data_IF_910877274456
#
_entry.id   IF_910877274456
#
_cell.length_a   1.000
_cell.length_b   1.000
_cell.length_c   1.000
_cell.angle_alpha   90.00
_cell.angle_beta   90.00
_cell.angle_gamma   90.00
#
_symmetry.space_group_name_H-M   'P 1'
#
loop_
_entity.id
_entity.type
_entity.pdbx_description
1 polymer ?
#
# COMPACT_ATOMS: atom_id res chain seq x y z
N UNK A 1 -20.68 -28.88 9.82
CA UNK A 1 -20.20 -28.30 8.34
C UNK A 1 -19.23 -26.95 8.83
N UNK A 2 -18.30 -26.67 9.48
CA UNK A 2 -17.60 -25.93 9.88
C UNK A 2 -17.78 -24.88 8.22
N UNK A 3 -18.67 -23.54 8.72
CA UNK A 3 -18.99 -22.19 7.90
C UNK A 3 -17.34 -21.56 8.34
N UNK A 4 -16.45 -22.22 6.92
CA UNK A 4 -15.08 -21.16 6.70
C UNK A 4 -15.48 -19.67 6.85
N UNK A 5 -15.10 -19.07 8.05
CA UNK A 5 -15.39 -17.73 8.06
C UNK A 5 -14.69 -16.67 7.16
N UNK A 6 -14.93 -16.36 6.68
CA UNK A 6 -14.15 -15.23 5.09
C UNK A 6 -13.62 -14.67 5.84
N UNK A 7 -12.27 -15.04 5.48
CA UNK A 7 -11.04 -14.23 5.51
C UNK A 7 -10.63 -12.84 5.28
N UNK A 8 -10.74 -11.81 5.89
CA UNK A 8 -10.97 -10.45 5.85
C UNK A 8 -9.46 -9.97 5.11
N UNK A 9 -9.49 -9.59 3.73
CA UNK A 9 -8.31 -8.66 3.73
C UNK A 9 -8.40 -7.27 3.68
N UNK A 10 -7.66 -6.17 4.49
CA UNK A 10 -7.16 -4.93 4.34
C UNK A 10 -6.16 -4.97 3.72
N UNK A 11 -6.23 -3.80 2.64
CA UNK A 11 -5.16 -3.13 2.17
C UNK A 11 -4.58 -2.30 2.14
N UNK A 12 -3.82 -1.39 2.90
CA UNK A 12 -3.28 0.05 2.93
C UNK A 12 -2.53 0.22 1.57
N UNK A 13 -3.32 0.92 0.75
CA UNK A 13 -2.93 1.48 -0.90
C UNK A 13 -1.82 2.94 -0.58
N UNK A 14 -1.47 3.91 0.39
CA UNK A 14 -0.60 4.47 0.73
C UNK A 14 -1.92 6.05 0.88
N UNK A 15 -1.68 7.66 -0.14
CA UNK A 15 -0.83 7.25 -0.73
C UNK A 15 0.85 7.83 -0.68
N UNK A 16 1.51 8.02 -1.27
CA UNK A 16 3.07 8.30 -0.49
C UNK A 16 3.01 9.89 -0.26
N UNK A 17 4.15 9.43 0.99
CA UNK A 17 4.37 10.82 1.57
C UNK A 17 3.02 10.82 3.08
N UNK A 18 2.47 10.29 2.62
CA UNK A 18 1.40 10.09 3.90
C UNK A 18 1.75 9.09 5.12
N UNK A 19 2.99 9.04 5.46
CA UNK A 19 3.34 8.49 6.60
C UNK A 19 3.48 6.57 6.63
N UNK A 20 2.98 6.45 5.59
CA UNK A 20 3.02 4.66 5.22
C UNK A 20 4.10 4.04 5.50
N UNK A 21 5.51 4.39 5.53
CA UNK A 21 6.89 4.14 6.17
C UNK A 21 6.67 3.97 8.05
N UNK A 22 6.13 4.66 8.06
CA UNK A 22 5.81 4.69 9.81
C UNK A 22 5.14 3.78 9.84
N UNK A 23 3.88 3.95 9.57
CA UNK A 23 2.84 2.53 9.47
C UNK A 23 3.30 1.05 9.39
N UNK A 24 3.86 1.10 8.14
CA UNK A 24 4.70 -0.55 8.00
C UNK A 24 5.66 -0.56 8.52
N UNK A 25 6.56 -0.02 9.46
CA UNK A 25 7.51 -0.44 10.60
C UNK A 25 6.52 -0.56 12.14
N UNK A 26 5.37 -0.10 12.05
CA UNK A 26 4.69 -0.33 13.33
C UNK A 26 4.02 -1.50 13.16
N UNK A 27 3.53 -1.86 11.86
CA UNK A 27 3.38 -3.09 11.82
C UNK A 27 3.51 -4.23 11.82
N UNK A 28 5.29 -4.11 11.34
CA UNK A 28 6.19 -5.26 11.33
C UNK A 28 7.19 -5.40 12.91
N UNK A 29 6.70 -4.25 13.53
CA UNK A 29 7.35 -4.29 15.09
C UNK A 29 5.75 -4.81 15.83
N UNK A 30 4.95 -4.85 15.49
CA UNK A 30 3.77 -5.35 15.86
C UNK A 30 3.07 -6.80 15.12
N UNK A 31 3.91 -7.55 14.99
CA UNK A 31 3.36 -8.39 13.47
C UNK A 31 2.57 -9.68 14.81
N UNK A 32 4.16 -10.26 16.15
CA UNK A 32 4.01 -11.34 16.53
C UNK A 32 2.57 -11.15 17.45
N UNK A 33 2.24 -10.08 17.86
CA UNK A 33 1.20 -9.54 18.73
C UNK A 33 -0.24 -9.52 18.28
N UNK A 34 -0.36 -8.88 16.91
CA UNK A 34 -0.95 -9.18 15.84
C UNK A 34 -1.62 -10.42 15.55
N UNK A 35 -0.70 -11.53 15.79
CA UNK A 35 -0.54 -12.94 14.81
C UNK A 35 -1.64 -13.32 16.37
N UNK A 36 -1.39 -13.55 17.63
CA UNK A 36 -1.98 -13.81 18.25
C UNK A 36 -3.63 -13.30 18.90
N UNK A 37 -4.07 -12.52 18.01
CA UNK A 37 -5.15 -11.65 18.01
C UNK A 37 -5.71 -12.09 16.58
N UNK A 38 -5.50 -12.65 15.84
CA UNK A 38 -5.83 -13.65 14.44
C UNK A 38 -5.46 -12.00 13.80
N UNK A 39 -4.72 -11.58 13.08
CA UNK A 39 -4.15 -10.86 12.53
C UNK A 39 -3.15 -11.07 11.76
N UNK A 40 -2.74 -11.30 10.18
CA UNK A 40 -1.97 -11.45 10.03
C UNK A 40 -1.15 -10.51 9.09
N UNK A 41 0.31 -10.17 9.29
CA UNK A 41 0.85 -9.26 8.85
C UNK A 41 1.21 -9.82 7.51
N UNK A 42 1.19 -9.17 5.98
CA UNK A 42 1.38 -10.01 5.37
C UNK A 42 2.80 -9.45 5.13
N UNK A 43 3.93 -10.39 4.34
CA UNK A 43 5.32 -9.89 4.84
C UNK A 43 6.21 -10.57 3.18
N UNK A 44 6.76 -9.82 2.79
CA UNK A 44 7.56 -9.49 1.52
C UNK A 44 8.54 -10.59 1.51
N UNK A 45 8.63 -11.53 0.57
CA UNK A 45 9.85 -12.41 0.43
C UNK A 45 10.88 -11.33 -0.31
N UNK A 46 10.77 -10.40 -0.98
CA UNK A 46 11.73 -10.00 -1.93
C UNK A 46 12.55 -9.38 -1.31
N UNK A 47 12.46 -8.41 0.02
CA UNK A 47 13.71 -7.71 0.73
C UNK A 47 13.55 -7.75 2.07
N UNK A 48 14.71 -7.60 2.31
CA UNK A 48 14.12 -7.26 3.77
C UNK A 48 14.04 -6.51 4.44
N UNK A 49 12.56 -5.45 4.08
CA UNK A 49 11.54 -4.77 4.34
C UNK A 49 10.51 -6.01 4.29
N UNK A 50 10.24 -6.49 5.38
CA UNK A 50 9.32 -7.27 4.98
C UNK A 50 7.80 -7.00 5.22
N UNK A 51 7.31 -6.01 6.09
CA UNK A 51 6.58 -5.89 6.27
C UNK A 51 5.78 -4.67 4.77
N UNK A 52 6.51 -4.96 4.11
CA UNK A 52 5.91 -4.00 2.56
C UNK A 52 5.69 -4.99 1.75
N UNK A 53 4.47 -4.93 1.23
CA UNK A 53 3.72 -5.71 0.09
C UNK A 53 3.69 -5.56 -1.14
N UNK A 54 5.57 -5.71 -1.28
CA UNK A 54 5.77 -6.02 -2.67
C UNK A 54 5.64 -6.17 -4.07
N UNK A 55 5.90 -7.90 -3.71
CA UNK A 55 4.62 -8.45 -4.76
C UNK A 55 3.25 -7.88 -4.92
N UNK A 56 2.83 -7.08 -4.51
CA UNK A 56 1.22 -7.18 -5.26
C UNK A 56 1.39 -5.85 -5.66
N UNK A 57 2.60 -4.97 -5.58
CA UNK A 57 2.62 -3.77 -6.52
C UNK A 57 3.10 -4.34 -7.75
N UNK A 58 3.97 -5.11 -7.67
CA UNK A 58 4.94 -6.03 -8.58
C UNK A 58 3.97 -6.44 -9.78
N UNK A 59 2.79 -7.35 -9.17
CA UNK A 59 2.26 -7.81 -9.99
C UNK A 59 0.51 -7.40 -10.83
N UNK A 60 0.28 -6.47 -9.70
CA UNK A 60 -1.17 -5.44 -10.33
C UNK A 60 -0.43 -4.23 -10.97
N UNK A 61 0.52 -3.54 -11.00
CA UNK A 61 1.03 -2.51 -11.58
C UNK A 61 1.03 -2.70 -13.54
N UNK A 62 0.57 -2.29 -13.86
CA UNK A 62 1.09 -2.39 -16.04
C UNK A 62 1.93 -1.87 -15.47
N UNK A 63 2.98 -3.19 -16.78
CA UNK A 63 4.32 -2.79 -16.89
C UNK A 63 5.13 -1.78 -17.45
N UNK A 64 4.40 -0.79 -18.07
CA UNK A 64 5.02 0.40 -18.76
C UNK A 64 4.61 1.32 -17.47
N UNK A 65 4.21 0.86 -16.14
CA UNK A 65 4.81 1.73 -15.25
C UNK A 65 6.00 1.22 -14.55
N UNK A 66 7.21 1.86 -14.78
CA UNK A 66 8.49 1.56 -14.31
C UNK A 66 8.79 2.06 -12.89
N UNK A 67 7.94 1.64 -11.81
CA UNK A 67 8.25 2.05 -10.79
C UNK A 67 9.48 1.71 -9.87
N UNK A 68 10.16 2.24 -9.35
CA UNK A 68 11.39 2.17 -8.34
C UNK A 68 11.84 1.19 -8.27
N UNK A 69 10.62 0.12 -7.96
CA UNK A 69 10.98 -1.27 -7.05
C UNK A 69 11.64 -2.10 -8.87
N UNK A 70 10.66 -2.04 -9.61
CA UNK A 70 11.23 -2.93 -10.70
C UNK A 70 12.52 -2.87 -11.21
N UNK A 71 13.02 -1.62 -10.97
CA UNK A 71 14.34 -1.57 -11.84
C UNK A 71 15.95 -2.27 -10.51
N UNK A 72 14.87 -2.48 -9.86
CA UNK A 72 15.37 -3.72 -8.88
C UNK A 72 15.75 -4.93 -9.28
N UNK A 73 15.23 -5.27 -10.14
CA UNK A 73 15.32 -6.91 -11.08
C UNK A 73 15.75 -6.75 -12.31
N UNK A 74 16.33 -7.67 -13.28
CA UNK A 74 16.46 -7.40 -14.78
C UNK A 74 15.25 -7.84 -15.15
N UNK A 75 15.07 -7.17 -16.23
CA UNK A 75 14.01 -7.61 -17.19
C UNK A 75 13.36 -8.93 -17.43
N UNK A 76 14.34 -9.65 -17.90
CA UNK A 76 14.69 -11.16 -17.91
C UNK A 76 14.17 -12.18 -17.09
N UNK A 77 13.73 -11.58 -15.59
CA UNK A 77 13.88 -12.61 -14.21
C UNK A 77 12.52 -12.21 -13.84
N UNK A 78 11.44 -11.42 -14.46
CA UNK A 78 10.36 -11.03 -14.07
C UNK A 78 9.15 -11.87 -14.18
N UNK A 79 8.77 -12.24 -15.61
CA UNK A 79 8.20 -13.51 -15.79
C UNK A 79 7.73 -14.71 -15.19
N UNK A 80 9.36 -15.12 -15.09
CA UNK A 80 9.56 -16.46 -13.57
C UNK A 80 9.41 -15.77 -12.30
N UNK A 81 9.48 -14.52 -11.95
CA UNK A 81 9.33 -14.00 -10.69
C UNK A 81 7.76 -13.90 -10.58
N UNK A 82 7.21 -13.41 -11.56
CA UNK A 82 5.31 -13.07 -10.62
C UNK A 82 4.82 -14.91 -10.72
N UNK A 83 5.11 -15.61 -11.11
CA UNK A 83 4.51 -17.05 -10.84
C UNK A 83 4.42 -17.15 -9.42
N UNK A 84 6.12 -16.81 -9.02
CA UNK A 84 6.90 -17.53 -7.31
C UNK A 84 5.79 -16.40 -6.50
N UNK A 85 6.13 -15.09 -7.04
CA UNK A 85 5.22 -14.27 -6.15
C UNK A 85 3.49 -14.45 -6.14
N UNK A 86 3.03 -14.58 -7.12
CA UNK A 86 1.84 -15.07 -6.76
C UNK A 86 1.66 -16.02 -6.12
N UNK A 87 2.06 -17.40 -6.29
CA UNK A 87 2.29 -18.72 -5.18
C UNK A 87 2.51 -18.23 -3.93
N UNK A 88 3.56 -16.96 -3.79
CA UNK A 88 3.65 -16.62 -1.62
C UNK A 88 2.64 -15.48 -1.83
N UNK A 89 1.88 -14.79 -2.40
CA UNK A 89 0.64 -14.30 -2.33
C UNK A 89 -0.47 -15.22 -1.82
N UNK A 90 -0.81 -16.02 -2.59
CA UNK A 90 -1.33 -17.09 -2.37
C UNK A 90 -1.85 -18.13 -0.86
N UNK A 91 -0.11 -18.08 -0.44
CA UNK A 91 0.61 -19.12 0.37
C UNK A 91 -0.02 -18.00 1.75
N UNK A 92 0.04 -16.97 1.54
CA UNK A 92 -0.11 -15.84 2.47
C UNK A 92 -1.60 -15.65 3.11
N UNK A 93 -2.28 -15.53 2.15
CA UNK A 93 -3.50 -15.92 2.20
C UNK A 93 -4.67 -17.41 2.94
N UNK A 94 -3.75 -18.39 2.91
CA UNK A 94 -3.27 -19.52 3.46
C UNK A 94 -3.54 -19.34 5.02
N UNK A 95 -2.76 -18.46 5.64
CA UNK A 95 -3.07 -17.97 6.79
C UNK A 95 -4.11 -18.71 7.77
N UNK A 96 -4.08 -19.62 9.21
CA UNK A 96 -4.64 -19.38 10.00
C UNK A 96 -5.78 -18.25 10.12
N UNK A 97 -5.20 -17.03 10.34
CA UNK A 97 -5.37 -15.87 10.82
C UNK A 97 -6.69 -15.69 10.27
N UNK A 98 -8.17 -14.55 10.93
CA UNK A 98 -8.99 -14.10 10.09
C UNK A 98 -9.44 -13.18 9.23
N UNK A 99 -7.76 -12.20 9.95
CA UNK A 99 -7.68 -10.95 8.74
C UNK A 99 -6.15 -10.95 8.27
N UNK A 100 -6.00 -10.24 7.33
CA UNK A 100 -4.56 -10.54 6.67
C UNK A 100 -4.63 -9.04 5.89
N UNK A 101 -3.45 -8.25 6.70
CA UNK A 101 -3.54 -6.70 6.18
C UNK A 101 -2.27 -6.50 6.08
N UNK A 102 -2.25 -6.22 4.66
CA UNK A 102 -1.12 -5.71 4.08
C UNK A 102 -0.99 -4.38 3.40
N UNK A 103 0.02 -3.94 3.52
CA UNK A 103 0.59 -1.94 2.84
C UNK A 103 1.42 -2.06 2.18
N UNK A 104 1.08 -1.50 0.93
CA UNK A 104 2.45 -1.02 -0.27
C UNK A 104 1.64 0.24 -0.76
N UNK A 105 2.33 1.82 -0.76
CA UNK A 105 2.09 3.07 -1.34
C UNK A 105 2.09 2.73 -2.66
N UNK A 106 2.30 1.88 -3.70
CA UNK A 106 3.23 1.81 -5.30
C UNK A 106 1.20 1.03 -5.73
N UNK A 107 0.52 0.94 -5.04
CA UNK A 107 -1.08 0.52 -5.14
C UNK A 107 -1.65 1.50 -5.75
N UNK A 108 -1.00 3.25 -4.75
CA UNK A 108 -1.75 4.04 -5.04
C UNK A 108 -1.91 4.59 -6.79
N UNK A 109 -0.28 3.95 -7.73
CA UNK A 109 -0.24 4.10 -8.88
C UNK A 109 -1.37 3.47 -9.80
N UNK A 110 -2.30 2.52 -9.33
CA UNK A 110 -3.26 1.69 -9.63
C UNK A 110 -4.19 3.00 -10.51
N UNK A 111 -4.71 2.58 -11.80
CA UNK A 111 -5.39 3.50 -12.49
C UNK A 111 -6.50 3.01 -13.69
N UNK A 112 -6.25 1.70 -13.62
CA UNK A 112 -6.85 0.63 -14.26
C UNK A 112 -7.80 -0.41 -14.00
N UNK A 113 -9.16 -0.53 -14.15
CA UNK A 113 -9.86 -1.82 -13.74
C UNK A 113 -9.25 -2.66 -13.50
N UNK A 114 -8.22 -3.22 -15.02
CA UNK A 114 -7.31 -4.63 -14.58
C UNK A 114 -6.20 -4.66 -13.92
N UNK A 115 -5.85 -3.82 -13.41
CA UNK A 115 -4.72 -3.46 -12.33
C UNK A 115 -5.05 -3.80 -10.84
N UNK A 116 -6.61 -3.19 -10.89
CA UNK A 116 -7.31 -4.38 -9.49
C UNK A 116 -7.83 -5.15 -9.32
N UNK A 117 -8.18 -5.92 -10.32
CA UNK A 117 -8.22 -7.04 -11.07
C UNK A 117 -7.07 -8.07 -10.63
N UNK A 118 -6.23 -8.19 -11.16
CA UNK A 118 -5.09 -8.90 -11.16
C UNK A 118 -4.83 -8.76 -9.24
N UNK A 119 -4.75 -7.61 -8.55
CA UNK A 119 -4.68 -7.40 -7.14
C UNK A 119 -5.45 -8.40 -6.31
N UNK A 120 -7.06 -8.56 -6.61
CA UNK A 120 -8.00 -9.37 -6.40
C UNK A 120 -7.68 -10.49 -6.67
N UNK A 121 -6.90 -11.14 -7.75
CA UNK A 121 -6.51 -11.97 -7.87
C UNK A 121 -5.69 -12.70 -7.17
N UNK A 122 -4.50 -11.80 -7.48
CA UNK A 122 -3.12 -12.24 -5.90
C UNK A 122 -3.21 -12.65 -4.65
N UNK A 123 -4.86 -11.38 -4.53
CA UNK A 123 -5.33 -11.98 -2.70
C UNK A 123 -6.17 -13.21 -2.76
N UNK A 124 -6.61 -14.15 -4.11
CA UNK A 124 -7.88 -15.19 -3.73
C UNK A 124 -9.02 -14.32 -3.74
N UNK A 125 -9.40 -13.94 -4.34
CA UNK A 125 -10.75 -12.71 -4.93
C UNK A 125 -11.10 -12.41 -3.10
N UNK A 126 -10.25 -12.43 -2.06
CA UNK A 126 -10.46 -11.99 -0.52
C UNK A 126 -10.49 -10.70 0.07
N UNK A 127 -10.18 -9.23 -1.22
CA UNK A 127 -9.91 -8.08 -0.25
C UNK A 127 -11.89 -7.84 0.13
N UNK A 128 -11.88 -7.36 1.14
CA UNK A 128 -12.92 -6.60 1.84
C UNK A 128 -13.06 -5.12 2.05
N UNK A 129 -11.39 -4.45 2.09
CA UNK A 129 -11.33 -3.22 2.41
C UNK A 129 -10.26 -3.02 1.78
N UNK A 130 -10.42 -1.83 1.27
CA UNK A 130 -9.02 -0.69 0.70
C UNK A 130 -9.08 0.91 1.74
N UNK A 131 -7.88 0.74 2.14
CA UNK A 131 -7.52 2.07 2.99
C UNK A 131 -6.56 3.20 2.18
N UNK A 132 -6.58 4.01 1.56
CA UNK A 132 -6.38 5.01 1.22
C UNK A 132 -6.32 6.37 2.21
N UNK A 133 -4.37 7.01 1.98
CA UNK A 133 -4.67 8.17 2.74
C UNK A 133 -3.74 9.23 1.74
N UNK A 134 -5.26 9.85 1.58
CA UNK A 134 -4.92 11.30 0.69
C UNK A 134 -4.12 12.79 1.33
N UNK A 135 -3.55 13.39 0.14
CA UNK A 135 -3.22 14.59 1.57
C UNK A 135 -3.50 15.78 0.35
N UNK A 136 -3.75 16.75 0.88
CA UNK A 136 -3.71 17.64 -0.23
C UNK A 136 -2.89 17.80 -1.12
N UNK A 137 -3.26 18.33 -2.51
CA UNK A 137 -2.58 18.06 -3.67
C UNK A 137 -1.16 18.56 -4.39
N UNK A 138 -1.20 19.99 -3.93
CA UNK A 138 -0.39 20.76 -3.19
C UNK A 138 0.78 20.29 -2.39
N UNK A 139 0.49 20.05 -1.22
CA UNK A 139 1.51 19.56 -0.28
C UNK A 139 2.07 17.93 -0.72
N UNK A 140 1.15 17.32 -1.11
CA UNK A 140 1.47 16.05 -2.02
C UNK A 140 2.73 16.60 -3.37
N UNK A 141 2.64 17.05 -4.27
CA UNK A 141 3.41 17.26 -5.40
C UNK A 141 4.41 18.29 -4.55
N UNK A 142 4.52 19.39 -3.79
CA UNK A 142 5.76 19.37 -3.48
C UNK A 142 6.75 18.65 -2.58
N UNK A 143 6.28 17.37 -2.14
CA UNK A 143 6.51 16.67 -1.31
C UNK A 143 7.23 15.43 -2.09
N UNK A 144 6.50 15.10 -3.36
CA UNK A 144 6.68 14.29 -4.44
C UNK A 144 7.97 14.97 -4.90
N UNK A 145 7.99 16.13 -5.41
CA UNK A 145 9.32 17.29 -6.23
C UNK A 145 10.69 16.75 -5.17
N UNK A 146 10.50 17.02 -3.81
CA UNK A 146 11.67 17.04 -2.45
C UNK A 146 12.30 15.38 -3.60
N UNK A 147 10.90 14.48 -3.09
CA UNK A 147 11.22 12.96 -3.25
C UNK A 147 11.95 12.56 -4.70
N UNK A 148 11.82 12.95 -5.80
CA UNK A 148 12.26 12.88 -6.71
C UNK A 148 13.79 13.43 -6.70
N UNK A 149 14.08 14.63 -6.29
CA UNK A 149 15.57 15.29 -6.42
C UNK A 149 16.32 14.36 -5.59
N UNK A 150 15.99 13.92 -4.51
CA UNK A 150 16.80 12.94 -3.48
C UNK A 150 17.31 11.42 -3.98
N UNK A 151 15.81 10.84 -5.09
CA UNK A 151 16.00 9.84 -5.60
C UNK A 151 17.13 10.19 -7.70
N UNK A 152 18.57 10.31 -6.81
CA UNK A 152 19.18 10.11 -8.50
C UNK A 152 19.14 9.13 -9.66
N UNK A 153 18.30 7.57 -9.20
CA UNK A 153 18.62 6.67 -10.05
C UNK A 153 17.19 7.02 -10.94
N UNK A 154 16.58 8.28 -11.02
CA UNK A 154 15.37 7.87 -11.75
C UNK A 154 15.12 8.67 -12.88
N UNK A 155 16.65 8.96 -13.58
CA UNK A 155 16.25 10.26 -14.75
C UNK A 155 17.00 9.19 -16.31
N UNK A 156 16.82 8.11 -15.92
CA UNK A 156 17.18 7.78 -17.26
C UNK A 156 16.33 6.89 -18.61
N UNK A 157 15.08 6.36 -17.75
CA UNK A 157 13.67 6.02 -18.81
C UNK A 157 12.68 7.07 -18.90
N UNK A 158 12.02 6.74 -20.28
CA UNK A 158 11.20 7.98 -20.68
C UNK A 158 9.67 7.23 -19.84
N UNK A 159 10.05 6.04 -19.23
CA UNK A 159 8.58 5.73 -18.41
C UNK A 159 8.86 6.52 -17.12
N UNK A 160 9.82 6.82 -16.99
CA UNK A 160 9.83 7.87 -15.75
C UNK A 160 9.20 9.47 -15.67
N UNK A 161 9.46 9.81 -17.08
CA UNK A 161 8.89 10.94 -17.32
C UNK A 161 7.05 11.23 -16.96
N UNK A 162 6.13 10.10 -16.76
CA UNK A 162 5.18 10.31 -16.35
C UNK A 162 4.98 10.64 -14.65
N UNK A 163 5.95 9.86 -13.92
CA UNK A 163 6.21 11.01 -12.64
C UNK A 163 7.11 11.81 -11.96
N UNK A 164 7.32 12.30 -13.45
CA UNK A 164 8.17 13.84 -13.35
C UNK A 164 7.05 15.14 -13.64
N UNK A 165 6.10 14.41 -13.88
CA UNK A 165 4.83 15.69 -13.69
C UNK A 165 4.43 15.87 -12.28
N UNK A 166 4.62 17.20 -12.08
CA UNK A 166 4.36 17.73 -10.38
C UNK A 166 3.27 19.13 -10.87
N UNK A 167 2.53 18.94 -11.55
CA UNK A 167 1.48 20.00 -11.71
C UNK A 167 0.47 18.98 -11.48
N UNK A 168 -0.83 20.53 -11.31
CA UNK A 168 -1.53 19.87 -10.36
C UNK A 168 -2.79 18.88 -11.57
N UNK A 169 -2.67 19.09 -12.70
CA UNK A 169 -3.35 18.29 -13.55
C UNK A 169 -2.58 16.45 -14.00
N UNK A 170 -1.94 16.79 -12.99
CA UNK A 170 -1.23 15.36 -13.29
C UNK A 170 -2.03 14.13 -12.64
N UNK A 171 -1.90 12.97 -13.49
CA UNK A 171 -2.86 11.82 -12.87
C UNK A 171 -1.84 11.21 -11.59
N UNK A 172 -1.28 12.05 -10.91
CA UNK A 172 -0.97 10.87 -9.74
C UNK A 172 -1.47 11.67 -8.47
N UNK A 173 -2.18 13.01 -8.73
CA UNK A 173 -2.97 13.33 -7.69
C UNK A 173 -4.58 13.65 -8.29
N UNK A 174 -4.59 12.86 -9.21
CA UNK A 174 -6.02 12.47 -9.61
C UNK A 174 -7.02 11.21 -8.88
N UNK A 175 -7.25 12.35 -7.25
CA UNK A 175 -7.98 11.24 -6.60
C UNK A 175 -8.94 10.61 -6.74
N UNK A 176 -10.24 11.17 -7.99
CA UNK A 176 -11.25 10.71 -7.73
C UNK A 176 -10.95 9.37 -8.76
N UNK A 177 -9.95 9.58 -9.62
CA UNK A 177 -9.72 8.50 -10.66
C UNK A 177 -9.81 7.24 -9.60
N UNK A 178 -8.08 7.59 -8.55
CA UNK A 178 -7.69 6.76 -7.74
C UNK A 178 -8.84 5.98 -7.17
N UNK A 179 -9.70 6.33 -6.45
CA UNK A 179 -10.77 6.18 -5.70
C UNK A 179 -11.77 5.39 -6.20
N UNK A 180 -11.74 5.99 -7.46
CA UNK A 180 -13.19 5.60 -8.49
C UNK A 180 -13.00 4.19 -9.19
N UNK A 181 -11.56 3.59 -9.40
CA UNK A 181 -11.05 2.64 -10.31
C UNK A 181 -11.13 1.17 -8.89
N UNK A 182 -11.24 2.01 -7.55
CA UNK A 182 -10.68 0.77 -6.67
C UNK A 182 -12.79 0.13 -6.68
N UNK A 183 -13.17 1.67 -6.04
CA UNK A 183 -14.74 1.28 -6.09
C UNK A 183 -15.95 0.76 -7.35
N UNK A 184 -15.00 0.82 -8.49
CA UNK A 184 -15.50 -0.02 -9.46
C UNK A 184 -15.53 -1.05 -9.78
N UNK A 185 -14.44 -1.51 -8.81
CA UNK A 185 -14.44 -3.03 -8.60
C UNK A 185 -15.14 -3.86 -7.65
N UNK A 186 -14.35 -2.96 -6.34
CA UNK A 186 -15.01 -4.20 -4.90
C UNK A 186 -16.10 -3.47 -4.45
N UNK A 187 -16.82 -2.14 -4.64
CA UNK A 187 -18.00 -1.57 -4.33
C UNK A 187 -17.38 -0.29 -3.65
N UNK A 188 -18.20 0.69 -3.53
CA UNK A 188 -17.42 1.94 -2.59
C UNK A 188 -17.56 1.57 -1.26
N UNK A 189 -18.30 0.89 -0.51
CA UNK A 189 -18.57 0.33 0.68
C UNK A 189 -17.08 0.23 1.34
N UNK A 190 -16.33 -0.75 0.19
CA UNK A 190 -14.87 -1.45 -0.12
C UNK A 190 -13.85 -0.17 0.72
N UNK A 191 -14.12 1.02 -0.13
CA UNK A 191 -13.24 1.91 -0.25
C UNK A 191 -13.01 3.38 1.30
N UNK A 192 -12.34 3.18 2.04
CA UNK A 192 -12.26 4.01 2.97
C UNK A 192 -10.97 5.12 2.83
N UNK A 193 -11.80 6.49 2.95
CA UNK A 193 -11.00 7.24 2.82
C UNK A 193 -10.42 8.35 3.99
N UNK A 194 -9.02 8.39 4.47
CA UNK A 194 -8.41 8.80 5.15
C UNK A 194 -7.65 10.74 4.67
N UNK A 195 -7.73 11.26 5.31
CA UNK A 195 -7.33 12.73 4.90
C UNK A 195 -6.35 12.84 5.99
N UNK A 196 -5.07 13.06 5.30
CA UNK A 196 -3.81 13.10 6.16
C UNK A 196 -3.60 14.34 6.88
N UNK A 197 -4.05 15.37 6.46
CA UNK A 197 -4.16 16.86 7.32
C UNK A 197 -4.79 16.74 8.81
N UNK A 198 -5.92 16.55 8.20
CA UNK A 198 -7.22 16.03 9.34
C UNK A 198 -6.61 15.45 10.62
N UNK A 199 -6.03 14.20 9.86
CA UNK A 199 -5.66 12.77 10.99
C UNK A 199 -4.77 13.20 11.64
N UNK A 200 -3.80 14.02 11.34
CA UNK A 200 -2.07 14.63 11.84
C UNK A 200 -2.47 15.14 12.51
N UNK A 201 -3.36 16.54 11.94
CA UNK A 201 -4.24 17.48 13.44
C UNK A 201 -4.82 16.82 14.36
N UNK A 202 -5.89 15.98 14.30
CA UNK A 202 -6.53 15.60 15.89
C UNK A 202 -5.59 14.36 16.02
N UNK A 203 -5.12 13.92 16.06
CA UNK A 203 -4.07 12.86 16.85
C UNK A 203 -2.54 12.53 16.92
N UNK A 204 -2.05 14.09 16.46
CA UNK A 204 -0.69 13.98 16.25
C UNK A 204 0.14 13.33 15.15
N UNK A 205 -0.30 12.25 14.45
CA UNK A 205 -0.04 10.99 13.71
C UNK A 205 -1.05 10.45 12.73
N UNK A 206 -0.90 9.99 11.93
CA UNK A 206 -1.90 9.46 10.85
C UNK A 206 -1.67 7.44 11.34
N UNK A 207 -1.10 6.99 12.15
CA UNK A 207 -0.99 5.65 12.85
C UNK A 207 -2.12 5.61 13.24
N UNK A 208 -2.38 6.47 14.09
CA UNK A 208 -3.69 6.19 14.71
C UNK A 208 -4.93 5.93 13.97
N UNK A 209 -5.38 6.28 13.14
CA UNK A 209 -5.86 6.42 12.21
C UNK A 209 -6.35 5.04 11.10
N UNK A 210 -5.08 5.18 10.31
CA UNK A 210 -4.96 3.75 10.15
C UNK A 210 -4.96 2.59 10.57
N UNK A 211 -4.44 2.51 11.65
CA UNK A 211 -4.65 1.26 12.77
C UNK A 211 -6.54 0.88 12.77
N UNK A 212 -7.18 2.04 13.34
CA UNK A 212 -8.47 1.78 13.51
C UNK A 212 -9.08 1.47 11.98
N UNK A 213 -8.65 2.42 11.20
CA UNK A 213 -9.41 1.85 9.65
C UNK A 213 -9.20 0.60 8.97
N UNK A 214 -7.54 0.13 9.62
CA UNK A 214 -7.02 -1.46 9.10
C UNK A 214 -8.27 -2.28 10.22
N UNK A 215 -8.83 -2.05 11.07
CA UNK A 215 -9.76 -2.21 12.33
C UNK A 215 -8.39 -3.68 12.59
N UNK A 216 -7.56 -2.76 13.45
CA UNK A 216 -6.48 -3.66 13.99
C UNK A 216 -6.81 -3.31 15.61
N UNK A 217 -6.98 -4.64 16.46
CA UNK A 217 -6.96 -4.41 17.81
C UNK A 217 -6.40 -3.19 18.60
N UNK A 218 -7.50 -1.68 19.12
CA UNK A 218 -6.78 -1.31 19.88
C UNK A 218 -6.39 -1.58 20.93
N UNK A 219 -6.32 -2.45 21.79
CA UNK A 219 -5.56 -3.11 22.81
C UNK A 219 -4.03 -2.71 22.19
N UNK A 220 -3.53 -2.89 20.98
CA UNK A 220 -2.01 -3.27 20.59
C UNK A 220 -1.87 -1.70 19.31
N UNK A 221 -2.80 -0.60 19.70
CA UNK A 221 -2.11 0.41 19.18
C UNK A 221 -0.93 1.23 19.86
N UNK A 222 -0.10 1.81 19.08
CA UNK A 222 0.86 2.01 19.56
C UNK A 222 0.79 3.35 20.16
N UNK A 223 1.28 3.88 21.50
CA UNK A 223 1.66 4.89 22.50
C UNK A 223 2.32 6.17 21.57
N UNK A 224 1.73 6.80 21.26
CA UNK A 224 2.56 8.38 20.71
C UNK A 224 3.92 9.11 20.40
N UNK A 225 4.76 7.62 21.25
CA UNK A 225 6.00 7.79 21.24
C UNK A 225 7.03 7.36 20.01
N UNK A 226 6.62 6.94 18.57
CA UNK A 226 7.04 6.87 17.69
C UNK A 226 7.54 7.46 17.02
N UNK A 227 8.91 8.15 17.02
CA UNK A 227 9.51 9.39 16.10
C UNK A 227 9.62 9.39 14.53
N UNK A 228 8.43 10.39 14.33
CA UNK A 228 8.63 10.69 12.75
C UNK A 228 9.67 10.30 11.79
N UNK A 229 9.42 8.74 11.37
CA UNK A 229 10.82 8.46 10.42
C UNK A 229 10.94 9.32 9.00
N UNK A 230 10.06 10.66 8.88
CA UNK A 230 10.40 11.18 7.54
C UNK A 230 10.34 12.75 8.06
N UNK A 231 10.40 12.91 9.17
CA UNK A 231 10.98 14.78 9.01
C UNK A 231 12.32 15.17 8.74
N UNK A 232 11.94 15.38 7.31
CA UNK A 232 13.45 15.70 6.23
C UNK A 232 12.99 17.13 6.83
N UNK A 233 14.15 18.20 7.46
CA UNK A 233 14.79 19.36 7.76
C UNK A 233 14.96 19.63 6.42
#
# INVERSE_FOLDING_TARGET
MDSSSARDVVLHIGTHKTGTTSFQVTLAASAASLASHGVHVFQSGLTKRTSWSHELALISLRSELNIPLRSMFPDSSLPSMQRQMLQDCISQMQSPARRVVASHEALSFIRTRQEVERLVEALDGRVCKVVCVLRDAESFLQSWKNQLAKTKHATSSAHFESFMNTDLDSWIVDWDELIGVYAGVLGAEAVTVLNYEREAQNHGTIIHALWSACGLPESLRPNHSAKWLNSSH
#
